data_IF_142355574221
#
_entry.id   IF_142355574221
#
_cell.length_a   1.000
_cell.length_b   1.000
_cell.length_c   1.000
_cell.angle_alpha   90.00
_cell.angle_beta   90.00
_cell.angle_gamma   90.00
#
_symmetry.space_group_name_H-M   'P 1'
#
loop_
_entity.id
_entity.type
_entity.pdbx_description
1 polymer ?
#
# COMPACT_ATOMS: atom_id res chain seq x y z
N UNK A 1 -15.35 -14.46 75.37
CA UNK A 1 -14.47 -14.07 75.17
C UNK A 1 -13.27 -15.16 74.32
N UNK A 2 -13.61 -16.04 74.63
CA UNK A 2 -12.58 -17.51 73.33
C UNK A 2 -13.47 -17.43 72.02
N UNK A 3 -15.05 -17.31 71.64
CA UNK A 3 -15.72 -18.14 70.34
C UNK A 3 -15.49 -16.60 69.84
N UNK A 4 -15.53 -15.44 70.05
CA UNK A 4 -15.32 -14.13 69.37
C UNK A 4 -13.82 -13.96 68.93
N UNK A 5 -12.74 -14.54 69.71
CA UNK A 5 -11.38 -14.51 68.81
C UNK A 5 -11.36 -15.16 67.74
N UNK A 6 -11.26 -16.82 67.91
CA UNK A 6 -12.12 -18.19 67.22
C UNK A 6 -12.58 -17.79 66.10
N UNK A 7 -13.69 -16.61 65.70
CA UNK A 7 -14.43 -16.51 64.69
C UNK A 7 -13.17 -15.80 63.61
N UNK A 8 -12.91 -14.14 64.61
CA UNK A 8 -12.08 -13.68 64.09
C UNK A 8 -10.46 -14.35 63.16
N UNK A 9 -10.16 -15.33 63.98
CA UNK A 9 -8.91 -16.14 63.41
C UNK A 9 -9.48 -17.00 61.78
N UNK A 10 -10.51 -17.94 62.31
CA UNK A 10 -11.13 -18.31 60.70
C UNK A 10 -11.43 -17.32 59.89
N UNK A 11 -12.13 -15.68 60.04
CA UNK A 11 -12.21 -15.19 58.96
C UNK A 11 -10.92 -14.71 58.44
N UNK A 12 -10.00 -14.75 59.30
CA UNK A 12 -8.17 -13.99 58.45
C UNK A 12 -8.00 -15.21 57.84
N UNK A 13 -7.75 -16.34 58.21
CA UNK A 13 -6.77 -17.88 57.53
C UNK A 13 -8.45 -17.55 55.97
N UNK A 14 -9.52 -18.15 56.19
CA UNK A 14 -10.06 -17.57 54.82
C UNK A 14 -9.71 -16.57 53.76
N UNK A 15 -9.68 -15.06 54.26
CA UNK A 15 -8.95 -14.08 53.46
C UNK A 15 -7.50 -14.38 52.65
N UNK A 16 -6.96 -15.38 53.65
CA UNK A 16 -5.85 -15.32 53.29
C UNK A 16 -5.63 -16.36 52.50
N UNK A 17 -6.54 -17.22 52.17
CA UNK A 17 -6.31 -18.68 51.75
C UNK A 17 -7.36 -18.31 50.18
N UNK A 18 -8.06 -16.98 49.81
CA UNK A 18 -8.62 -16.76 49.05
C UNK A 18 -7.59 -15.22 48.47
N UNK A 19 -6.76 -14.61 48.98
CA UNK A 19 -5.80 -13.81 48.29
C UNK A 19 -4.82 -15.07 47.78
N UNK A 20 -4.16 -15.47 48.27
CA UNK A 20 -3.33 -16.60 47.58
C UNK A 20 -3.85 -17.64 46.40
N UNK A 21 -4.80 -18.16 46.45
CA UNK A 21 -5.76 -18.25 45.24
C UNK A 21 -5.90 -17.62 43.94
N UNK A 22 -6.22 -16.24 44.59
CA UNK A 22 -6.57 -15.29 43.60
C UNK A 22 -4.95 -14.72 42.78
N UNK A 23 -4.14 -14.73 44.10
CA UNK A 23 -2.71 -14.64 43.27
C UNK A 23 -1.86 -15.46 42.24
N UNK A 24 -2.04 -16.88 43.02
CA UNK A 24 -1.62 -17.79 42.14
C UNK A 24 -2.66 -18.04 40.94
N UNK A 25 -3.78 -17.79 40.73
CA UNK A 25 -4.70 -17.48 39.49
C UNK A 25 -4.47 -16.68 38.84
N UNK A 26 -3.59 -15.68 39.14
CA UNK A 26 -3.02 -14.58 37.99
C UNK A 26 -1.72 -14.67 37.43
N UNK A 27 -0.92 -15.87 38.13
CA UNK A 27 0.30 -15.99 38.01
C UNK A 27 0.60 -17.25 36.83
N UNK A 28 -0.04 -18.10 37.03
CA UNK A 28 -0.90 -19.03 36.16
C UNK A 28 -1.63 -17.97 35.27
N UNK A 29 -1.52 -17.37 34.63
CA UNK A 29 -1.58 -16.72 33.62
C UNK A 29 -3.08 -18.42 32.71
N UNK A 30 -3.87 -18.39 32.19
CA UNK A 30 -4.68 -19.39 31.60
C UNK A 30 -4.22 -20.36 30.95
N UNK A 31 -3.82 -21.03 31.80
CA UNK A 31 -2.96 -22.37 31.74
C UNK A 31 -3.37 -22.98 30.25
N UNK A 32 -2.80 -22.69 28.84
CA UNK A 32 -2.18 -23.15 28.03
C UNK A 32 -3.30 -24.36 27.79
N UNK A 33 -4.90 -24.10 27.34
CA UNK A 33 -5.33 -24.93 26.84
C UNK A 33 -5.05 -24.65 25.12
N UNK A 34 -3.70 -24.41 25.43
CA UNK A 34 -3.32 -24.37 23.78
C UNK A 34 -2.35 -25.35 23.01
N UNK A 35 -2.87 -26.86 23.04
CA UNK A 35 -2.05 -28.13 23.13
C UNK A 35 -3.09 -28.60 21.65
N UNK A 36 -3.19 -28.31 21.03
CA UNK A 36 -4.02 -29.09 19.66
C UNK A 36 -4.26 -28.62 18.39
N UNK A 37 -5.10 -26.97 18.01
CA UNK A 37 -5.44 -26.50 17.80
C UNK A 37 -4.97 -24.69 17.49
N UNK A 38 -3.69 -24.53 17.51
CA UNK A 38 -3.14 -23.22 16.98
C UNK A 38 -1.84 -23.29 15.65
N UNK A 39 -2.22 -24.44 15.41
CA UNK A 39 -1.03 -25.05 14.27
C UNK A 39 -1.83 -24.81 13.10
N UNK A 40 -2.94 -24.53 12.87
CA UNK A 40 -3.87 -24.66 11.35
C UNK A 40 -4.18 -23.66 11.40
N UNK A 41 -4.07 -22.29 12.30
CA UNK A 41 -5.14 -20.81 12.02
C UNK A 41 -4.41 -19.69 10.90
N UNK A 42 -3.22 -20.39 10.24
CA UNK A 42 -2.65 -19.98 8.95
C UNK A 42 -3.80 -19.73 7.77
N UNK A 43 -5.55 -20.61 7.89
CA UNK A 43 -6.17 -20.43 7.22
C UNK A 43 -7.22 -19.92 7.31
N UNK A 44 -7.83 -19.38 8.77
CA UNK A 44 -8.93 -18.87 9.44
C UNK A 44 -8.99 -17.26 8.82
N UNK A 45 -7.80 -16.78 8.56
CA UNK A 45 -8.36 -15.61 7.60
C UNK A 45 -8.27 -15.28 6.42
N UNK A 46 -8.91 -16.74 5.50
CA UNK A 46 -9.09 -16.73 4.40
C UNK A 46 -10.86 -16.72 3.74
N UNK A 47 -11.92 -16.32 4.58
CA UNK A 47 -12.66 -16.30 3.81
C UNK A 47 -13.50 -14.60 4.15
N UNK A 48 -12.87 -13.92 4.77
CA UNK A 48 -13.11 -12.49 4.67
C UNK A 48 -12.19 -12.00 3.38
N UNK A 49 -13.37 -11.63 1.94
CA UNK A 49 -12.79 -10.75 1.16
C UNK A 49 -12.84 -9.63 1.57
N UNK A 50 -11.59 -8.91 2.11
CA UNK A 50 -11.34 -8.01 2.65
C UNK A 50 -12.17 -6.56 1.84
N UNK A 51 -11.95 -7.08 0.22
CA UNK A 51 -12.92 -6.18 -0.85
C UNK A 51 -14.17 -6.01 -0.34
N UNK A 52 -14.91 -7.42 0.11
CA UNK A 52 -16.22 -7.30 0.27
C UNK A 52 -16.81 -6.87 1.90
N UNK A 53 -15.98 -6.54 2.30
CA UNK A 53 -15.85 -5.18 3.67
C UNK A 53 -15.33 -4.57 3.74
N UNK A 54 -14.83 -4.17 2.80
CA UNK A 54 -14.10 -2.95 2.00
C UNK A 54 -12.92 -2.54 2.73
N UNK A 55 -12.30 -3.34 3.60
CA UNK A 55 -11.38 -3.53 4.20
C UNK A 55 -9.95 -3.17 3.32
N UNK A 56 -9.72 -3.94 1.82
CA UNK A 56 -8.94 -3.53 0.76
C UNK A 56 -9.93 -2.43 0.21
N UNK A 57 -10.26 -1.13 0.72
CA UNK A 57 -10.84 -0.09 -0.60
C UNK A 57 -9.35 1.34 -0.52
N UNK A 58 -8.27 0.71 -0.95
CA UNK A 58 -6.77 1.65 -1.06
C UNK A 58 -7.58 2.26 -2.46
N UNK A 59 -8.44 3.43 -2.11
CA UNK A 59 -8.98 4.26 -3.02
C UNK A 59 -8.07 5.41 -3.44
N UNK A 60 -6.84 4.88 -4.28
CA UNK A 60 -6.34 5.95 -4.60
C UNK A 60 -7.29 6.90 -5.38
N UNK A 61 -6.77 8.06 -4.47
CA UNK A 61 -7.13 9.23 -5.33
C UNK A 61 -6.46 9.59 -6.71
N UNK A 62 -7.51 9.69 -7.58
CA UNK A 62 -7.17 10.40 -9.13
C UNK A 62 -7.03 11.81 -8.79
N UNK A 63 -7.67 12.46 -7.96
CA UNK A 63 -7.96 13.53 -7.97
C UNK A 63 -6.33 14.56 -7.56
N UNK A 64 -5.47 15.23 -8.38
CA UNK A 64 -4.88 16.03 -8.35
C UNK A 64 -4.50 16.77 -7.10
N UNK A 65 -3.72 16.62 -6.29
CA UNK A 65 -3.27 17.64 -5.36
C UNK A 65 -3.04 19.70 -5.47
N UNK A 66 -3.10 20.05 -5.02
CA UNK A 66 -3.11 21.48 -5.22
C UNK A 66 -1.60 22.06 -5.73
N UNK A 67 -0.77 20.98 -4.65
CA UNK A 67 1.05 21.31 -5.03
C UNK A 67 1.25 20.95 -6.62
N UNK A 68 0.55 19.56 -7.34
CA UNK A 68 0.57 19.36 -8.07
C UNK A 68 0.39 19.75 -9.26
N UNK A 69 -1.00 20.56 -9.14
CA UNK A 69 -1.84 21.26 -10.19
C UNK A 69 -0.85 22.50 -9.86
N UNK A 70 -0.33 23.16 -9.02
CA UNK A 70 0.59 24.02 -9.16
C UNK A 70 1.76 24.00 -10.14
N UNK A 71 3.10 22.98 -9.52
CA UNK A 71 3.83 22.60 -10.49
C UNK A 71 3.27 22.05 -12.18
N UNK A 72 2.66 21.58 -12.49
CA UNK A 72 1.92 21.46 -13.75
C UNK A 72 1.95 22.52 -14.32
N UNK A 73 1.10 23.48 -14.07
CA UNK A 73 1.03 24.94 -14.27
C UNK A 73 2.22 25.58 -14.88
N UNK A 74 3.47 24.93 -14.30
CA UNK A 74 4.60 25.80 -14.65
C UNK A 74 5.10 25.18 -16.13
N UNK A 75 4.89 23.74 -16.25
CA UNK A 75 4.96 22.74 -17.42
C UNK A 75 5.01 23.50 -18.86
N UNK A 76 5.58 24.26 -19.51
CA UNK A 76 5.71 25.04 -21.12
C UNK A 76 6.46 24.27 -21.75
N UNK A 77 6.47 22.89 -22.13
CA UNK A 77 7.79 21.97 -22.70
C UNK A 77 6.48 21.01 -22.86
N UNK A 78 6.77 20.44 -24.34
CA UNK A 78 6.18 19.22 -24.68
C UNK A 78 6.57 17.66 -23.63
N UNK A 79 6.16 17.29 -22.91
CA UNK A 79 6.23 15.56 -22.71
C UNK A 79 5.40 14.66 -23.05
N UNK A 80 6.32 13.44 -23.59
CA UNK A 80 5.11 12.50 -24.06
C UNK A 80 5.74 11.17 -22.57
N UNK A 81 4.36 10.71 -22.34
CA UNK A 81 4.43 9.54 -21.25
C UNK A 81 3.86 8.26 -21.90
N UNK A 82 4.84 7.22 -21.73
CA UNK A 82 4.60 5.81 -21.69
C UNK A 82 4.21 5.43 -20.62
N UNK A 83 2.87 4.97 -20.75
CA UNK A 83 2.56 3.67 -19.68
C UNK A 83 2.58 2.46 -20.31
N UNK A 84 3.02 1.34 -19.19
CA UNK A 84 3.17 -0.09 -19.74
C UNK A 84 2.07 -0.62 -18.78
N UNK A 85 1.40 -1.50 -19.43
CA UNK A 85 0.24 -2.02 -18.17
C UNK A 85 -0.09 -3.46 -19.35
N UNK A 86 -0.94 -4.24 -18.58
CA UNK A 86 -2.04 -5.62 -18.82
C UNK A 86 -3.13 -5.60 -18.27
N UNK A 87 -3.64 -6.50 -19.02
CA UNK A 87 -4.98 -6.91 -18.65
C UNK A 87 -4.94 -7.48 -17.58
N UNK A 88 -3.96 -8.06 -16.27
CA UNK A 88 -4.10 -8.65 -14.95
C UNK A 88 -3.81 -7.53 -14.63
N UNK A 89 -3.57 -6.91 -14.41
CA UNK A 89 -2.56 -5.48 -13.76
C UNK A 89 -4.05 -4.82 -13.00
N UNK A 90 -4.23 -5.16 -11.42
CA UNK A 90 -5.29 -4.54 -10.28
C UNK A 90 -4.99 -2.82 -10.72
N UNK A 91 -3.70 -2.71 -10.76
CA UNK A 91 -3.74 -1.14 -10.22
C UNK A 91 -2.89 -0.17 -11.32
N UNK A 92 -2.93 -1.04 -12.50
CA UNK A 92 -2.85 -0.14 -13.79
C UNK A 92 -3.90 0.91 -14.02
N UNK A 93 -5.09 0.37 -14.02
CA UNK A 93 -6.01 1.16 -14.34
C UNK A 93 -6.45 2.80 -13.20
N UNK A 94 -5.77 2.52 -12.03
CA UNK A 94 -5.15 3.98 -11.39
C UNK A 94 -4.24 4.58 -11.89
N UNK A 95 -3.21 4.24 -12.14
CA UNK A 95 -2.35 4.86 -12.89
C UNK A 95 -2.33 5.33 -13.93
N UNK A 96 -3.28 5.10 -14.72
CA UNK A 96 -3.81 5.72 -16.02
C UNK A 96 -4.59 6.83 -15.70
N UNK A 97 -5.20 6.75 -14.57
CA UNK A 97 -6.75 7.51 -14.22
C UNK A 97 -5.71 8.91 -13.96
N UNK A 98 -4.46 8.74 -12.84
CA UNK A 98 -3.94 9.76 -12.42
C UNK A 98 -2.92 10.64 -13.61
N UNK A 99 -2.40 9.81 -14.72
CA UNK A 99 -2.06 10.37 -15.79
C UNK A 99 -2.53 11.09 -16.83
N UNK A 100 -4.19 10.26 -17.33
CA UNK A 100 -5.07 11.21 -17.92
C UNK A 100 -5.18 12.71 -17.19
N UNK A 101 -5.57 12.80 -15.36
CA UNK A 101 -5.45 14.16 -15.24
C UNK A 101 -4.28 14.98 -15.10
N UNK A 102 -3.44 14.38 -15.21
CA UNK A 102 -2.41 15.28 -15.78
C UNK A 102 -2.08 16.05 -17.06
N UNK A 103 -2.74 14.93 -18.46
CA UNK A 103 -2.99 15.25 -19.77
C UNK A 103 -3.84 16.56 -20.09
N UNK A 104 -4.95 16.55 -19.08
CA UNK A 104 -6.11 17.14 -19.04
C UNK A 104 -5.94 18.51 -18.28
N UNK A 105 -5.25 18.65 -17.41
CA UNK A 105 -4.45 19.21 -16.48
C UNK A 105 -3.54 20.80 -17.46
N UNK A 106 -3.00 19.54 -18.05
CA UNK A 106 -2.08 20.28 -19.04
C UNK A 106 -1.13 19.92 -20.33
N UNK A 107 -1.98 20.86 -21.33
CA UNK A 107 -1.93 20.07 -22.63
C UNK A 107 -0.32 19.89 -23.52
N UNK A 108 0.13 20.33 -23.01
CA UNK A 108 1.92 19.96 -23.13
C UNK A 108 2.09 18.54 -22.82
N UNK A 109 1.42 17.74 -21.85
CA UNK A 109 1.89 16.42 -21.72
C UNK A 109 0.57 15.44 -22.01
N UNK A 110 1.56 14.50 -23.14
CA UNK A 110 0.76 13.69 -23.83
C UNK A 110 0.99 11.88 -22.87
N UNK A 111 0.08 11.27 -23.46
CA UNK A 111 0.06 9.77 -22.98
C UNK A 111 0.12 8.55 -23.84
N UNK A 112 0.74 7.89 -24.03
CA UNK A 112 0.13 6.53 -24.59
C UNK A 112 0.47 5.36 -24.00
N UNK A 113 -0.75 4.18 -24.06
CA UNK A 113 -0.46 3.19 -23.52
C UNK A 113 0.30 2.29 -24.25
N UNK A 114 1.45 1.73 -23.42
CA UNK A 114 1.68 0.05 -23.69
C UNK A 114 1.24 -0.83 -23.37
N UNK A 115 0.37 -1.58 -23.71
CA UNK A 115 0.12 -3.34 -23.11
C UNK A 115 0.44 -4.15 -23.83
N UNK A 116 1.45 -5.22 -23.14
CA UNK A 116 2.08 -6.22 -22.88
C UNK A 116 1.53 -7.09 -24.44
N UNK A 117 0.07 -7.42 -23.88
CA UNK A 117 -0.38 -8.22 -24.80
C UNK A 117 -0.28 -8.18 -26.32
N UNK A 118 -0.71 -6.55 -26.64
CA UNK A 118 -0.53 -6.03 -27.99
C UNK A 118 1.07 -5.89 -28.46
N UNK A 119 1.71 -5.13 -27.90
CA UNK A 119 3.12 -4.61 -27.97
C UNK A 119 4.38 -4.97 -26.82
N UNK A 120 4.47 -6.15 -26.95
CA UNK A 120 5.65 -7.15 -25.94
C UNK A 120 6.69 -6.60 -26.79
N UNK A 121 6.91 -6.42 -27.78
CA UNK A 121 8.48 -6.04 -28.30
C UNK A 121 9.13 -4.46 -27.02
N UNK A 122 8.40 -3.88 -26.94
CA UNK A 122 8.58 -2.40 -25.93
C UNK A 122 8.67 -2.86 -24.73
N UNK A 123 8.14 -4.05 -23.80
CA UNK A 123 8.65 -4.39 -23.03
C UNK A 123 10.10 -5.16 -22.71
N UNK A 124 10.37 -5.85 -23.46
CA UNK A 124 12.06 -6.37 -23.24
C UNK A 124 12.82 -4.95 -24.21
N UNK A 125 12.35 -4.17 -25.05
CA UNK A 125 13.19 -3.03 -25.45
C UNK A 125 13.67 -1.90 -23.85
N UNK A 126 12.76 -1.63 -23.39
CA UNK A 126 12.85 -0.87 -22.10
C UNK A 126 13.00 -1.73 -20.87
N UNK A 127 13.30 -2.93 -20.90
CA UNK A 127 13.64 -3.50 -19.79
C UNK A 127 12.27 -3.45 -18.74
N UNK A 128 11.14 -3.90 -19.13
CA UNK A 128 10.01 -3.32 -18.21
C UNK A 128 9.58 -5.10 -17.92
N UNK A 129 10.13 -5.11 -16.26
CA UNK A 129 9.09 -6.72 -16.05
C UNK A 129 8.48 -6.20 -14.51
N UNK A 130 7.99 -4.69 -14.36
CA UNK A 130 6.94 -4.56 -13.53
C UNK A 130 5.70 -3.92 -13.83
N UNK A 131 4.69 -3.96 -13.56
CA UNK A 131 3.80 -3.24 -13.79
C UNK A 131 2.77 -2.39 -13.06
N UNK A 132 2.68 -1.33 -12.93
CA UNK A 132 2.93 -0.34 -14.06
C UNK A 132 3.70 0.12 -13.63
N UNK A 133 4.16 0.31 -15.31
CA UNK A 133 5.73 1.03 -15.54
C UNK A 133 5.41 2.45 -16.11
N UNK A 134 5.93 3.42 -15.64
CA UNK A 134 5.94 4.81 -16.79
C UNK A 134 7.00 4.89 -16.94
N UNK A 135 7.50 5.25 -18.30
CA UNK A 135 8.90 6.11 -18.75
C UNK A 135 8.53 7.66 -19.44
N UNK A 136 9.60 8.40 -19.58
CA UNK A 136 8.68 9.92 -20.06
C UNK A 136 9.83 10.10 -21.01
N UNK A 137 9.77 10.93 -22.22
CA UNK A 137 10.44 11.25 -23.26
C UNK A 137 10.20 13.04 -23.50
N UNK A 138 11.21 13.67 -23.83
CA UNK A 138 11.14 14.90 -24.26
C UNK A 138 10.79 15.02 -25.29
N UNK A 139 10.54 16.88 -25.91
CA UNK A 139 10.26 16.77 -27.38
C UNK A 139 11.20 16.07 -28.19
N UNK A 140 11.69 16.13 -28.11
CA UNK A 140 13.04 15.73 -29.15
C UNK A 140 12.97 14.21 -29.30
N UNK A 141 11.98 13.28 -28.21
CA UNK A 141 11.79 11.72 -28.57
C UNK A 141 12.55 11.32 -27.98
N UNK A 142 13.81 11.69 -26.92
CA UNK A 142 14.99 11.43 -26.54
C UNK A 142 13.94 10.85 -24.74
N UNK A 143 14.31 9.16 -24.56
CA UNK A 143 13.97 8.56 -23.23
C UNK A 143 14.57 9.47 -21.89
N UNK A 144 13.99 10.07 -20.88
CA UNK A 144 14.80 10.61 -19.81
C UNK A 144 15.49 8.99 -18.73
N UNK A 145 16.41 9.20 -18.45
CA UNK A 145 17.81 8.66 -18.00
C UNK A 145 17.84 9.16 -16.73
N UNK A 146 18.67 8.07 -16.14
CA UNK A 146 18.97 8.40 -14.41
C UNK A 146 20.50 7.80 -14.36
N UNK A 147 21.74 7.66 -14.55
CA UNK A 147 23.45 7.07 -14.06
C UNK A 147 23.32 6.08 -15.31
N UNK A 148 22.58 6.69 -16.94
CA UNK A 148 22.96 5.58 -17.93
C UNK A 148 22.03 4.88 -18.38
N UNK A 149 20.85 4.50 -17.20
CA UNK A 149 19.73 3.98 -17.00
C UNK A 149 18.52 4.40 -17.56
N UNK A 150 17.02 3.62 -18.40
CA UNK A 150 15.96 4.69 -18.61
C UNK A 150 15.58 5.41 -17.07
N UNK A 151 15.28 6.32 -16.81
CA UNK A 151 14.36 6.48 -15.60
C UNK A 151 12.92 5.95 -15.67
N UNK A 152 12.68 4.90 -14.42
CA UNK A 152 11.47 4.78 -14.46
C UNK A 152 10.14 4.53 -13.47
N UNK A 153 9.40 4.87 -13.51
CA UNK A 153 8.88 5.68 -12.02
C UNK A 153 7.45 3.55 -12.86
N UNK A 154 7.89 2.94 -11.09
CA UNK A 154 7.26 1.51 -11.03
C UNK A 154 6.19 1.65 -9.91
N UNK A 155 4.98 0.89 -9.99
CA UNK A 155 4.10 0.56 -9.36
C UNK A 155 3.17 2.03 -8.97
N UNK A 156 2.26 1.85 -8.36
CA UNK A 156 1.28 3.28 -7.94
C UNK A 156 2.13 4.05 -6.52
N UNK A 157 2.76 3.25 -5.74
CA UNK A 157 2.91 4.15 -4.66
C UNK A 157 3.54 5.23 -4.47
N UNK A 158 2.58 6.34 -4.16
CA UNK A 158 3.73 8.16 -4.04
C UNK A 158 3.80 8.62 -5.73
N UNK A 159 2.68 7.69 -6.53
CA UNK A 159 3.19 7.98 -8.20
C UNK A 159 2.87 9.45 -8.71
N UNK A 160 1.68 9.89 -7.87
CA UNK A 160 1.48 11.24 -8.61
C UNK A 160 2.80 12.31 -8.15
N UNK A 161 3.41 12.22 -6.80
CA UNK A 161 4.47 13.02 -6.29
C UNK A 161 5.97 12.78 -7.48
N UNK A 162 6.05 11.00 -7.85
CA UNK A 162 7.24 10.86 -8.59
C UNK A 162 6.96 10.95 -10.00
N UNK A 163 6.08 11.07 -10.57
CA UNK A 163 5.60 12.00 -11.96
C UNK A 163 5.53 13.01 -12.14
N UNK A 164 5.40 13.79 -11.32
CA UNK A 164 5.53 15.20 -11.02
C UNK A 164 6.68 15.56 -11.10
N UNK A 165 7.67 15.16 -10.41
CA UNK A 165 9.16 15.30 -10.37
C UNK A 165 9.85 14.72 -11.39
N UNK A 166 9.64 13.52 -12.08
CA UNK A 166 9.46 13.34 -13.48
C UNK A 166 9.82 14.43 -14.64
N UNK A 167 8.17 14.44 -14.48
CA UNK A 167 7.84 15.37 -15.64
C UNK A 167 8.98 16.63 -15.52
N UNK A 168 9.03 17.69 -14.60
CA UNK A 168 9.65 18.51 -14.29
C UNK A 168 11.03 18.38 -14.56
N UNK A 169 11.91 17.01 -14.12
CA UNK A 169 13.19 16.73 -15.09
C UNK A 169 13.38 16.39 -16.52
N UNK A 170 12.17 16.33 -17.37
CA UNK A 170 12.37 16.15 -18.87
C UNK A 170 12.49 17.41 -19.77
N UNK A 171 12.42 18.53 -19.40
CA UNK A 171 12.51 20.19 -19.61
C UNK A 171 14.00 19.97 -20.20
#
# INVERSE_FOLDING_TARGET
MIEMKIISIIAFVLAFVLLISGIYGLSIGPLVIEGGQQAKSNQIGSYICLSCVGLTGNTVSHTLTDDTLNRLARIDYPVKIWVFTSTDCPTCPDAKAIILNFTVENPNITYEEIKLESQPQFFDTYAVSELPTVILFNKDGNVLMNNNFVYKIIGIDNFQEKLIEAVETVG
#
